data_IF_940611718540
#
_entry.id   IF_940611718540
#
_cell.length_a   1.000
_cell.length_b   1.000
_cell.length_c   1.000
_cell.angle_alpha   90.00
_cell.angle_beta   90.00
_cell.angle_gamma   90.00
#
_symmetry.space_group_name_H-M   'P 1'
#
loop_
_entity.id
_entity.type
_entity.pdbx_description
1 polymer ?
#
# COMPACT_ATOMS: atom_id res chain seq x y z
N UNK A 1 22.18 17.37 7.11
CA UNK A 1 20.93 17.34 6.16
C UNK A 1 20.69 16.20 4.94
N UNK A 2 20.17 15.33 5.89
CA UNK A 2 19.94 13.57 4.87
C UNK A 2 18.66 14.52 3.98
N UNK A 3 18.77 13.85 2.72
CA UNK A 3 18.02 13.67 1.52
C UNK A 3 16.96 13.65 1.50
N UNK A 4 15.97 14.34 2.20
CA UNK A 4 14.26 14.00 2.48
C UNK A 4 13.64 13.52 1.03
N UNK A 5 14.40 13.64 0.02
CA UNK A 5 13.22 13.21 -0.86
C UNK A 5 13.83 11.69 -1.76
N UNK A 6 12.71 11.02 -2.31
CA UNK A 6 13.04 9.87 -3.28
C UNK A 6 13.28 10.33 -4.37
N UNK A 7 14.38 10.06 -4.78
CA UNK A 7 14.73 10.31 -6.03
C UNK A 7 14.48 9.24 -7.40
N UNK A 8 13.41 9.97 -8.51
CA UNK A 8 12.78 9.14 -9.28
C UNK A 8 13.65 8.81 -10.65
N UNK A 9 14.72 9.84 -10.52
CA UNK A 9 15.48 9.95 -11.92
C UNK A 9 16.44 8.60 -12.62
N UNK A 10 15.63 7.94 -13.45
CA UNK A 10 16.35 7.01 -13.79
C UNK A 10 15.91 5.93 -13.36
N UNK A 11 15.24 5.95 -12.55
CA UNK A 11 14.21 4.66 -11.78
C UNK A 11 13.97 3.46 -12.88
N UNK A 12 13.69 3.55 -14.18
CA UNK A 12 13.51 2.75 -15.20
C UNK A 12 14.43 3.19 -16.05
N UNK A 13 15.06 1.96 -16.97
CA UNK A 13 15.82 2.37 -18.19
C UNK A 13 14.77 1.75 -18.76
N UNK A 14 14.97 2.40 -20.40
CA UNK A 14 14.23 1.41 -21.45
C UNK A 14 15.47 1.35 -22.87
N UNK A 15 15.30 0.05 -23.11
CA UNK A 15 16.31 -0.24 -23.99
C UNK A 15 15.10 -0.74 -25.41
N UNK A 16 15.06 0.77 -25.70
CA UNK A 16 14.18 0.10 -27.13
C UNK A 16 14.45 -0.61 -28.24
N UNK A 17 15.94 -0.66 -28.65
CA UNK A 17 16.44 -1.64 -29.36
C UNK A 17 16.24 -3.13 -28.83
N UNK A 18 16.07 -3.10 -27.76
CA UNK A 18 16.10 -4.63 -27.17
C UNK A 18 15.08 -5.16 -26.77
N UNK A 19 13.92 -4.09 -27.16
CA UNK A 19 12.78 -4.14 -26.23
C UNK A 19 12.66 -4.79 -24.51
N UNK A 20 13.45 -4.46 -24.24
CA UNK A 20 14.00 -4.23 -22.54
C UNK A 20 13.72 -3.10 -21.88
N UNK A 21 12.97 -3.19 -20.53
CA UNK A 21 12.86 -2.32 -19.80
C UNK A 21 13.45 -2.87 -18.38
N UNK A 22 14.24 -2.06 -17.42
CA UNK A 22 15.25 -2.46 -16.18
C UNK A 22 15.05 -1.57 -15.36
N UNK A 23 14.99 -2.10 -14.01
CA UNK A 23 15.12 -0.92 -13.01
C UNK A 23 16.72 -0.41 -13.23
N UNK A 24 16.92 0.28 -12.33
CA UNK A 24 18.36 1.02 -12.14
C UNK A 24 19.41 0.23 -11.66
N UNK A 25 18.70 -0.98 -10.94
CA UNK A 25 19.71 -1.79 -10.38
C UNK A 25 19.62 -3.15 -11.16
N UNK A 26 19.16 -3.35 -12.49
CA UNK A 26 19.46 -3.90 -13.02
C UNK A 26 18.11 -5.16 -13.10
N UNK A 27 16.85 -4.90 -12.75
CA UNK A 27 15.90 -6.13 -12.56
C UNK A 27 15.10 -6.01 -13.60
N UNK A 28 14.96 -6.60 -14.60
CA UNK A 28 13.89 -6.67 -15.50
C UNK A 28 12.58 -6.35 -15.18
N UNK A 29 12.09 -5.48 -16.15
CA UNK A 29 10.72 -5.39 -15.79
C UNK A 29 9.74 -5.40 -16.65
N UNK A 30 8.21 -5.53 -16.32
CA UNK A 30 7.35 -5.84 -17.43
C UNK A 30 6.37 -4.50 -17.22
N UNK A 31 6.00 -3.83 -18.36
CA UNK A 31 4.97 -2.72 -17.90
C UNK A 31 3.83 -3.39 -19.04
N UNK A 32 2.89 -3.39 -17.77
CA UNK A 32 1.14 -3.35 -18.15
C UNK A 32 0.09 -2.45 -17.87
N UNK A 33 -0.92 -2.30 -18.85
CA UNK A 33 -1.67 -1.19 -18.89
C UNK A 33 -2.55 -1.89 -17.07
N UNK A 34 -2.71 -0.58 -17.08
CA UNK A 34 -4.10 -0.70 -15.79
C UNK A 34 -5.17 -1.87 -15.73
N UNK A 35 -5.73 -1.91 -16.75
CA UNK A 35 -6.85 -3.10 -17.80
C UNK A 35 -6.47 -4.31 -17.38
N UNK A 36 -4.95 -4.57 -17.86
CA UNK A 36 -4.45 -6.06 -17.73
C UNK A 36 -4.82 -6.50 -16.15
N UNK A 37 -3.84 -5.52 -15.53
CA UNK A 37 -3.92 -5.69 -14.02
C UNK A 37 -5.17 -5.66 -13.31
N UNK A 38 -6.32 -5.30 -13.71
CA UNK A 38 -7.78 -4.93 -12.92
C UNK A 38 -8.48 -6.64 -13.54
N UNK A 39 -8.10 -6.95 -14.74
CA UNK A 39 -8.69 -8.41 -14.85
C UNK A 39 -7.59 -9.20 -13.45
N UNK A 40 -6.86 -9.38 -13.83
CA UNK A 40 -5.80 -10.03 -12.60
C UNK A 40 -6.33 -9.58 -11.45
N UNK A 41 -6.45 -8.50 -10.91
CA UNK A 41 -7.16 -8.39 -9.43
C UNK A 41 -8.55 -8.90 -9.14
N UNK A 42 -9.12 -8.43 -10.22
CA UNK A 42 -11.18 -8.81 -10.38
C UNK A 42 -10.88 -10.37 -10.27
N UNK A 43 -10.28 -11.05 -10.49
CA UNK A 43 -10.08 -13.05 -10.53
C UNK A 43 -9.73 -13.07 -8.96
N UNK A 44 -8.52 -12.19 -8.50
CA UNK A 44 -8.34 -12.99 -7.44
C UNK A 44 -9.54 -12.55 -6.27
N UNK A 45 -9.74 -10.99 -6.08
CA UNK A 45 -10.86 -11.19 -5.65
C UNK A 45 -12.06 -11.91 -5.47
N UNK A 46 -12.55 -12.07 -6.58
CA UNK A 46 -13.46 -13.23 -7.17
C UNK A 46 -13.44 -14.69 -6.17
N UNK A 47 -12.13 -15.27 -6.00
CA UNK A 47 -11.95 -16.14 -5.48
C UNK A 47 -11.62 -16.05 -3.83
N UNK A 48 -11.61 -14.90 -3.37
CA UNK A 48 -11.01 -14.42 -2.46
C UNK A 48 -9.33 -14.94 -1.84
N UNK A 49 -8.43 -14.46 -2.94
CA UNK A 49 -7.49 -14.94 -2.59
C UNK A 49 -6.50 -13.80 -2.93
N UNK A 50 -6.18 -12.80 -2.53
CA UNK A 50 -5.57 -11.56 -2.24
C UNK A 50 -4.18 -11.92 -1.92
N UNK A 51 -3.25 -12.95 -2.08
CA UNK A 51 -2.40 -13.07 -1.26
C UNK A 51 -0.89 -12.73 -2.09
N UNK A 52 -0.95 -12.66 -3.39
CA UNK A 52 -0.24 -12.35 -4.45
C UNK A 52 -0.27 -11.03 -4.26
N UNK A 53 -1.09 -9.96 -3.97
CA UNK A 53 -1.46 -8.50 -4.09
C UNK A 53 -0.58 -8.13 -2.47
N UNK A 54 -0.84 -8.72 -1.57
CA UNK A 54 -0.17 -8.82 -0.14
C UNK A 54 1.20 -8.61 -0.11
N UNK A 55 1.33 -10.36 -1.06
CA UNK A 55 3.40 -10.30 -1.48
C UNK A 55 3.92 -9.12 -2.08
N UNK A 56 3.43 -8.99 -3.40
CA UNK A 56 3.97 -8.01 -4.20
C UNK A 56 4.16 -6.29 -2.95
N UNK A 57 2.88 -6.05 -2.16
CA UNK A 57 3.19 -5.22 -1.14
C UNK A 57 4.41 -5.45 -0.36
N UNK A 58 4.48 -6.44 0.23
CA UNK A 58 5.81 -6.62 0.84
C UNK A 58 6.68 -6.19 0.28
N UNK A 59 7.22 -7.08 -1.19
CA UNK A 59 8.05 -6.56 -1.86
C UNK A 59 8.69 -5.30 -1.96
N UNK A 60 7.49 -4.17 -2.10
CA UNK A 60 7.59 -3.17 -2.41
C UNK A 60 7.91 -2.16 -1.17
N UNK A 61 7.14 -3.14 0.01
CA UNK A 61 8.02 -2.37 1.55
C UNK A 61 9.33 -2.54 1.45
N UNK A 62 9.92 -4.31 1.41
CA UNK A 62 11.15 -4.42 1.39
C UNK A 62 11.70 -3.38 0.46
N UNK A 63 11.74 -2.98 -0.50
CA UNK A 63 12.53 -1.83 -1.23
C UNK A 63 12.97 -0.80 -0.82
N UNK A 64 11.60 -0.46 -0.44
CA UNK A 64 11.85 1.04 0.48
C UNK A 64 12.84 0.67 1.86
N UNK A 65 12.77 -0.36 2.75
CA UNK A 65 13.66 -0.27 3.60
C UNK A 65 14.88 -0.82 3.08
N UNK A 66 15.53 -1.51 1.89
CA UNK A 66 16.64 -1.12 1.40
C UNK A 66 17.18 0.10 0.70
N UNK A 67 15.87 1.05 0.33
CA UNK A 67 16.74 2.20 0.04
C UNK A 67 16.89 3.06 0.85
N UNK A 68 16.13 2.78 1.89
CA UNK A 68 16.81 3.54 3.43
C UNK A 68 17.88 2.80 3.79
N UNK A 69 18.91 1.95 3.37
CA UNK A 69 20.25 1.45 4.42
C UNK A 69 19.30 0.14 4.93
N UNK A 70 18.63 -0.41 4.67
CA UNK A 70 17.80 -1.45 5.74
C UNK A 70 17.02 -1.95 6.94
N UNK A 71 17.16 -0.56 7.52
CA UNK A 71 15.85 -0.47 8.93
C UNK A 71 14.89 1.13 8.52
N UNK A 72 14.01 1.09 8.98
CA UNK A 72 13.39 2.01 8.59
C UNK A 72 12.95 2.88 10.39
N UNK A 73 13.16 2.17 11.30
CA UNK A 73 13.05 2.84 12.41
C UNK A 73 13.88 3.75 13.05
N UNK A 74 15.18 3.98 12.22
CA UNK A 74 16.02 5.09 12.64
C UNK A 74 15.75 6.30 11.94
N UNK A 75 14.92 6.45 11.26
CA UNK A 75 14.70 7.36 10.05
C UNK A 75 12.57 8.33 10.74
N UNK A 76 12.49 9.46 10.45
CA UNK A 76 11.22 10.11 10.57
C UNK A 76 10.27 9.62 9.70
N UNK A 77 9.05 9.00 10.55
CA UNK A 77 7.94 8.93 9.95
C UNK A 77 7.63 9.33 8.60
N UNK A 78 7.58 11.20 8.75
CA UNK A 78 8.02 11.73 7.56
C UNK A 78 8.67 11.50 5.99
N UNK A 79 9.83 10.72 6.12
CA UNK A 79 11.44 10.37 5.80
C UNK A 79 10.49 8.90 4.72
N UNK A 80 9.99 8.27 5.69
CA UNK A 80 9.92 6.48 6.00
C UNK A 80 8.65 6.96 4.49
N UNK A 81 7.99 7.58 4.88
CA UNK A 81 6.29 8.40 4.13
C UNK A 81 6.98 8.61 2.66
N UNK A 82 7.78 9.58 2.49
CA UNK A 82 8.42 9.82 1.55
C UNK A 82 8.67 8.94 0.43
N UNK A 83 9.79 8.04 1.13
CA UNK A 83 10.37 7.41 0.22
C UNK A 83 9.15 6.06 -0.04
N UNK A 84 7.83 5.92 0.31
CA UNK A 84 6.90 4.94 0.34
C UNK A 84 5.88 5.49 -0.67
N UNK A 85 5.70 6.68 -0.57
CA UNK A 85 5.23 7.35 -1.67
C UNK A 85 5.65 7.43 -3.06
N UNK A 86 6.89 7.55 -3.27
CA UNK A 86 7.27 7.34 -4.27
C UNK A 86 7.80 6.50 -4.88
N UNK A 87 7.96 5.08 -4.41
CA UNK A 87 8.27 4.08 -4.84
C UNK A 87 6.97 3.65 -5.31
N UNK A 88 5.58 4.03 -4.74
CA UNK A 88 4.24 3.35 -5.15
C UNK A 88 4.18 4.27 -6.47
N UNK A 89 4.32 5.92 -5.92
CA UNK A 89 4.15 6.30 -7.73
C UNK A 89 5.15 6.37 -8.47
N UNK A 90 6.40 6.00 -8.67
CA UNK A 90 7.06 5.31 -9.71
C UNK A 90 6.68 4.00 -10.11
N UNK A 91 6.20 2.99 -9.21
CA UNK A 91 5.24 1.90 -9.76
C UNK A 91 4.18 2.26 -10.48
N UNK A 92 3.24 3.23 -10.89
CA UNK A 92 2.01 3.57 -11.17
C UNK A 92 0.97 3.37 -10.60
N UNK A 93 1.35 3.39 -9.28
CA UNK A 93 -0.05 2.57 -8.12
C UNK A 93 -0.90 4.16 -6.96
N UNK A 94 -0.20 5.03 -7.84
CA UNK A 94 -1.00 6.13 -6.97
C UNK A 94 0.10 7.13 -5.94
N UNK A 95 -0.52 7.75 -5.26
CA UNK A 95 0.18 8.50 -4.46
C UNK A 95 -0.10 8.39 -2.80
N UNK A 96 0.57 7.79 -2.43
CA UNK A 96 0.09 7.64 -0.83
C UNK A 96 0.40 8.64 0.34
N UNK A 97 -0.71 9.01 1.19
CA UNK A 97 -0.64 10.37 2.21
C UNK A 97 -1.19 9.10 3.79
N UNK A 98 -0.61 9.34 4.36
CA UNK A 98 -1.23 8.69 5.99
C UNK A 98 -1.91 10.32 6.70
N UNK A 99 -3.02 9.55 7.09
CA UNK A 99 -3.77 10.49 8.27
C UNK A 99 -3.88 9.92 9.72
N UNK A 100 -3.37 10.76 10.63
CA UNK A 100 -4.00 10.45 12.24
C UNK A 100 -5.72 10.59 12.54
N UNK A 101 -6.13 9.88 12.92
CA UNK A 101 -7.23 9.29 13.57
C UNK A 101 -7.67 9.22 15.14
N UNK A 102 -7.05 10.04 15.78
CA UNK A 102 -6.67 9.42 17.23
C UNK A 102 -5.58 8.65 17.36
N UNK A 103 -5.61 7.15 17.66
CA UNK A 103 -4.99 6.11 17.89
C UNK A 103 -4.79 5.32 16.18
N UNK A 104 -5.83 5.81 15.53
CA UNK A 104 -5.94 5.17 14.15
C UNK A 104 -4.93 5.43 13.42
N UNK A 105 -4.06 4.47 12.06
CA UNK A 105 -3.94 5.43 11.05
C UNK A 105 -4.42 5.40 10.02
N UNK A 106 -4.95 5.76 9.00
CA UNK A 106 -5.42 5.82 7.43
C UNK A 106 -4.40 6.00 6.36
N UNK A 107 -4.56 4.70 6.08
CA UNK A 107 -3.65 5.26 4.43
C UNK A 107 -4.89 6.23 3.17
N UNK A 108 -4.46 6.99 2.73
CA UNK A 108 -5.22 7.51 1.40
C UNK A 108 -4.03 7.95 0.12
N UNK A 109 -5.18 6.91 -1.21
CA UNK A 109 -4.52 6.81 -2.37
C UNK A 109 -5.32 7.84 -2.81
N UNK A 110 -4.38 8.29 -3.83
CA UNK A 110 -5.09 8.99 -5.17
C UNK A 110 -4.37 8.48 -6.36
N UNK A 111 -4.89 9.07 -7.10
CA UNK A 111 -4.67 8.56 -8.21
C UNK A 111 -4.69 7.16 -8.51
N UNK A 112 -5.45 5.88 -8.06
CA UNK A 112 -5.48 4.59 -8.00
C UNK A 112 -5.91 4.14 -9.22
N UNK A 113 -5.09 3.11 -9.50
CA UNK A 113 -5.68 2.22 -11.23
C UNK A 113 -7.48 1.80 -10.01
N UNK A 114 -8.18 1.69 -11.51
CA UNK A 114 -9.36 0.86 -11.35
C UNK A 114 -9.33 -0.47 -11.68
N UNK A 115 -8.59 -1.23 -10.15
CA UNK A 115 -8.38 -2.48 -10.34
C UNK A 115 -9.67 -3.19 -10.16
N UNK A 116 -10.78 -3.33 -9.12
CA UNK A 116 -11.76 -4.05 -8.71
C UNK A 116 -12.53 -2.39 -7.90
N UNK A 117 -13.91 -2.86 -7.63
CA UNK A 117 -14.91 -2.11 -7.45
C UNK A 117 -15.14 -1.66 -5.62
N UNK A 118 -14.53 -2.29 -4.95
CA UNK A 118 -14.27 -1.97 -3.29
C UNK A 118 -13.13 -1.83 -2.69
N UNK A 119 -12.02 -1.92 -3.84
CA UNK A 119 -10.77 -1.38 -3.47
C UNK A 119 -9.84 -2.70 -2.52
N UNK A 120 -10.17 -3.96 -2.32
CA UNK A 120 -9.82 -4.86 -1.93
C UNK A 120 -8.37 -4.92 -2.51
N UNK A 121 -8.08 -4.83 -3.75
CA UNK A 121 -6.71 -5.35 -4.74
C UNK A 121 -5.65 -4.40 -3.84
N UNK A 122 -5.98 -2.68 -3.55
CA UNK A 122 -5.31 -2.12 -3.01
C UNK A 122 -4.83 -2.08 -1.54
N UNK A 123 -6.23 -2.29 -1.06
CA UNK A 123 -6.26 -2.66 0.77
C UNK A 123 -4.87 -3.78 0.81
N UNK A 124 -4.82 -4.76 -0.11
CA UNK A 124 -4.24 -5.89 0.31
C UNK A 124 -2.61 -5.74 -0.29
N UNK A 125 -2.49 -4.74 -1.37
CA UNK A 125 -1.62 -4.41 -1.36
C UNK A 125 -0.72 -3.23 -0.11
N UNK A 126 -1.49 -2.61 0.11
CA UNK A 126 -1.21 -1.37 1.19
C UNK A 126 -0.87 -2.39 2.14
N UNK A 127 -1.52 -3.17 3.07
CA UNK A 127 -1.16 -4.15 4.08
C UNK A 127 0.17 -5.04 4.29
N UNK A 128 -0.02 -5.09 2.87
CA UNK A 128 1.67 -6.01 2.46
C UNK A 128 3.18 -4.91 2.85
N UNK A 129 2.64 -3.43 2.05
CA UNK A 129 4.14 -2.39 2.31
C UNK A 129 3.77 -2.39 3.71
N UNK A 130 2.75 -2.08 4.25
CA UNK A 130 2.81 -1.25 5.59
C UNK A 130 3.22 -2.55 6.79
N UNK A 131 2.93 -3.82 6.55
CA UNK A 131 3.41 -5.23 7.26
C UNK A 131 5.42 -4.77 7.21
N UNK A 132 5.74 -5.15 5.99
CA UNK A 132 7.13 -5.14 5.72
C UNK A 132 7.65 -3.57 6.41
N UNK A 133 7.05 -2.36 6.24
CA UNK A 133 7.77 -1.38 6.74
C UNK A 133 7.83 -0.84 8.54
N UNK A 134 6.97 -1.95 8.86
CA UNK A 134 6.97 -2.05 10.39
C UNK A 134 6.72 -3.08 11.04
N UNK A 135 7.60 -4.31 10.58
CA UNK A 135 7.70 -5.65 11.14
C UNK A 135 6.70 -6.37 11.75
N UNK A 136 5.75 -5.84 11.47
CA UNK A 136 4.19 -5.92 12.19
C UNK A 136 3.20 -6.86 11.20
N UNK A 137 2.91 -7.79 11.10
CA UNK A 137 1.30 -8.16 10.62
C UNK A 137 0.13 -7.50 10.30
N UNK A 138 -0.17 -6.82 9.21
CA UNK A 138 -1.27 -5.19 9.34
C UNK A 138 -2.15 -5.70 7.98
N UNK A 139 -3.52 -5.54 8.45
CA UNK A 139 -4.74 -5.52 7.17
C UNK A 139 -4.74 -3.74 6.99
N UNK A 140 -5.16 -3.80 5.77
CA UNK A 140 -5.71 -2.58 5.86
C UNK A 140 -7.04 -2.54 4.65
N UNK A 141 -8.32 -1.80 5.57
CA UNK A 141 -9.63 -2.07 5.23
C UNK A 141 -9.83 -0.79 4.43
N UNK A 142 -10.53 -0.95 3.09
CA UNK A 142 -10.92 -0.11 2.65
C UNK A 142 -12.50 0.61 3.47
N UNK A 143 -12.47 1.83 3.76
CA UNK A 143 -13.85 2.34 4.55
C UNK A 143 -13.79 4.05 3.62
N UNK A 144 -15.34 4.15 3.08
CA UNK A 144 -15.67 5.80 2.70
C UNK A 144 -14.29 5.87 1.53
N UNK A 145 -13.52 5.31 0.94
CA UNK A 145 -12.24 5.61 -0.55
C UNK A 145 -11.20 5.66 0.44
N UNK A 146 -10.88 5.88 1.42
CA UNK A 146 -9.81 5.26 2.72
C UNK A 146 -9.45 3.94 2.56
N UNK A 147 -8.18 3.60 3.61
CA UNK A 147 -7.83 2.50 4.10
C UNK A 147 -7.53 2.69 5.30
N UNK A 148 -8.19 2.10 6.44
CA UNK A 148 -8.29 2.32 7.78
C UNK A 148 -6.75 0.72 8.01
N UNK A 149 -6.22 0.99 8.45
CA UNK A 149 -4.76 0.42 8.97
C UNK A 149 -5.15 -0.51 10.69
N UNK A 150 -4.86 -1.64 10.54
CA UNK A 150 -5.69 -2.16 11.33
C UNK A 150 -4.74 -4.04 11.51
N UNK A 151 -5.05 -4.18 12.93
CA UNK A 151 -4.99 -5.70 13.52
C UNK A 151 -5.46 -6.78 12.33
N UNK A 152 -4.69 -7.42 12.05
CA UNK A 152 -5.35 -8.56 10.97
C UNK A 152 -6.64 -9.77 11.84
N UNK A 153 -7.05 -9.57 13.01
CA UNK A 153 -7.85 -10.36 13.57
C UNK A 153 -8.96 -9.08 14.10
N UNK A 154 -9.13 -8.11 13.68
CA UNK A 154 -9.96 -7.17 13.55
C UNK A 154 -10.13 -6.94 12.29
N UNK A 155 -9.98 -7.17 10.87
CA UNK A 155 -10.14 -6.63 9.75
C UNK A 155 -11.34 -7.08 9.40
N UNK A 156 -12.22 -8.03 9.30
CA UNK A 156 -13.53 -8.99 9.29
C UNK A 156 -14.23 -8.19 9.58
N UNK A 157 -14.33 -7.55 10.69
CA UNK A 157 -15.50 -6.59 11.45
C UNK A 157 -15.54 -5.23 11.26
N UNK A 158 -13.97 -4.71 11.19
CA UNK A 158 -14.10 -3.63 10.11
C UNK A 158 -14.79 -3.24 9.00
N UNK A 159 -14.10 -4.44 8.09
CA UNK A 159 -15.15 -4.30 6.61
C UNK A 159 -16.81 -5.23 6.94
N UNK A 160 -17.04 -5.66 7.76
CA UNK A 160 -18.85 -5.84 7.91
C UNK A 160 -19.29 -4.13 8.25
N UNK A 161 -18.79 -3.75 9.32
CA UNK A 161 -18.96 -2.19 9.59
C UNK A 161 -18.80 -0.94 8.31
N UNK A 162 -17.61 -0.94 7.53
CA UNK A 162 -17.68 -0.59 6.09
C UNK A 162 -18.52 -0.41 5.42
N UNK A 163 -19.05 -2.04 5.22
CA UNK A 163 -19.66 -2.02 3.76
C UNK A 163 -21.29 -2.33 4.27
N UNK A 164 -21.90 -1.89 5.96
CA UNK A 164 -23.19 -1.67 6.12
C UNK A 164 -23.01 -0.28 6.09
N UNK A 165 -22.07 0.58 5.67
CA UNK A 165 -22.12 2.10 5.54
C UNK A 165 -21.89 2.56 7.11
N UNK A 166 -21.08 1.99 7.89
CA UNK A 166 -20.57 2.58 9.19
C UNK A 166 -19.68 4.00 8.67
N UNK A 167 -19.94 4.88 8.90
CA UNK A 167 -18.66 6.08 8.06
C UNK A 167 -17.39 5.78 9.86
N UNK A 168 -16.09 6.02 8.42
CA UNK A 168 -14.62 6.13 8.83
C UNK A 168 -14.51 6.65 10.57
N UNK A 169 -15.11 7.69 11.01
CA UNK A 169 -15.13 8.20 12.53
C UNK A 169 -15.48 7.47 13.60
N UNK A 170 -16.98 7.08 13.34
CA UNK A 170 -17.84 5.76 13.90
C UNK A 170 -16.60 4.70 13.86
N UNK A 171 -16.03 3.93 12.99
CA UNK A 171 -15.02 2.80 13.08
C UNK A 171 -14.20 2.79 14.23
N UNK A 172 -13.57 3.77 13.87
CA UNK A 172 -12.30 4.77 14.75
C UNK A 172 -13.03 4.43 16.13
N UNK A 173 -13.71 5.27 16.60
CA UNK A 173 -14.42 5.36 17.57
C UNK A 173 -14.76 4.01 18.69
N UNK A 174 -15.51 3.29 17.71
CA UNK A 174 -15.81 1.83 18.39
C UNK A 174 -14.33 0.67 18.76
N UNK A 175 -13.25 1.40 17.97
CA UNK A 175 -11.89 0.20 17.91
C UNK A 175 -12.22 0.67 19.65
N UNK A 176 -11.59 2.47 19.98
CA UNK A 176 -10.90 2.98 20.80
C UNK A 176 -11.53 2.50 21.86
N UNK A 177 -12.72 2.22 22.04
CA UNK A 177 -13.87 1.68 23.20
C UNK A 177 -13.37 0.30 23.63
N UNK A 178 -13.32 -0.31 22.29
CA UNK A 178 -13.12 -2.09 22.31
C UNK A 178 -11.52 -2.45 22.98
N UNK A 179 -10.65 -1.09 22.62
CA UNK A 179 -9.22 -1.33 23.56
C UNK A 179 -9.10 -1.21 24.83
N UNK A 180 -10.22 -0.11 25.29
CA UNK A 180 -10.32 0.06 26.88
C UNK A 180 -10.93 -0.53 27.81
N UNK A 181 -11.69 -2.15 26.99
CA UNK A 181 -12.23 -2.66 28.28
C UNK A 181 -11.36 -4.29 27.93
#
# INVERSE_FOLDING_TARGET
MSNIGFDPKGFYEFDLARGAVSTRGGARVIVLSDTVVASLVSAAVETGDLTVLRELGKQIGAQVVSSLGGTVFDDSPEQVLAHTAGWLGALGWGRLGLERWGNALVAVMEEVPALDEDSLGIAALLGGVISALSELEVACVPVGGKFLVCNPAIAESVWLWANDGVELGTIVDQLIIAEAS
#
